data_IF_132789645743
#
_entry.id   IF_132789645743
#
_cell.length_a   1.000
_cell.length_b   1.000
_cell.length_c   1.000
_cell.angle_alpha   90.00
_cell.angle_beta   90.00
_cell.angle_gamma   90.00
#
_symmetry.space_group_name_H-M   'P 1'
#
loop_
_entity.id
_entity.type
_entity.pdbx_description
1 polymer ?
#
# COMPACT_ATOMS: atom_id res chain seq x y z
N UNK A 1 -53.50 -14.69 55.62
CA UNK A 1 -53.92 -13.88 54.56
C UNK A 1 -53.94 -12.08 54.59
N UNK A 2 -52.96 -11.83 53.14
CA UNK A 2 -52.63 -12.31 51.88
C UNK A 2 -51.40 -12.57 51.29
N UNK A 3 -50.75 -13.11 50.57
CA UNK A 3 -51.20 -13.66 49.38
C UNK A 3 -50.09 -12.70 48.62
N UNK A 4 -49.12 -12.21 48.14
CA UNK A 4 -48.41 -11.33 46.68
C UNK A 4 -46.83 -11.97 46.81
N UNK A 5 -45.90 -12.21 45.96
CA UNK A 5 -46.86 -12.60 44.42
C UNK A 5 -45.23 -12.89 44.30
N UNK A 6 -44.53 -13.76 43.37
CA UNK A 6 -43.66 -14.25 42.65
C UNK A 6 -43.67 -13.10 41.67
N UNK A 7 -42.10 -12.63 41.35
CA UNK A 7 -41.48 -11.70 40.82
C UNK A 7 -40.17 -12.14 40.53
N UNK A 8 -39.81 -13.46 40.85
CA UNK A 8 -37.99 -13.87 39.98
C UNK A 8 -38.79 -13.71 38.57
N UNK A 9 -38.01 -12.63 38.07
CA UNK A 9 -38.17 -12.29 36.55
C UNK A 9 -36.55 -13.08 35.98
N UNK A 10 -36.38 -14.48 36.01
CA UNK A 10 -35.73 -15.21 35.07
C UNK A 10 -35.68 -14.36 33.72
N UNK A 11 -34.55 -13.88 33.79
CA UNK A 11 -33.97 -13.16 32.59
C UNK A 11 -33.34 -14.22 31.45
N UNK A 12 -34.44 -14.61 31.10
CA UNK A 12 -34.00 -15.73 29.73
C UNK A 12 -33.05 -14.88 29.16
N UNK A 13 -31.96 -15.26 29.17
CA UNK A 13 -30.64 -15.59 28.17
C UNK A 13 -30.89 -15.87 26.90
N UNK A 14 -31.02 -15.60 25.50
CA UNK A 14 -31.25 -16.12 24.41
C UNK A 14 -30.15 -16.75 23.98
N UNK A 15 -30.72 -17.69 24.20
CA UNK A 15 -30.12 -19.09 23.99
C UNK A 15 -30.09 -19.41 21.92
N UNK A 16 -28.86 -19.56 21.97
CA UNK A 16 -28.78 -20.10 20.50
C UNK A 16 -28.97 -18.91 19.28
N UNK A 17 -27.71 -18.42 18.75
CA UNK A 17 -27.83 -17.92 17.41
C UNK A 17 -26.52 -19.01 17.29
N UNK A 18 -26.64 -20.11 17.06
CA UNK A 18 -25.20 -20.46 16.46
C UNK A 18 -25.32 -20.06 14.59
N UNK A 19 -24.20 -19.50 14.44
CA UNK A 19 -24.48 -19.13 13.33
C UNK A 19 -23.37 -20.62 12.78
N UNK A 20 -24.01 -22.00 12.83
CA UNK A 20 -23.41 -22.76 11.42
C UNK A 20 -23.87 -22.11 10.56
N UNK A 21 -23.09 -20.71 9.99
CA UNK A 21 -22.29 -20.50 8.37
C UNK A 21 -21.98 -21.81 8.14
N UNK A 22 -21.45 -22.49 7.10
CA UNK A 22 -20.24 -23.29 6.23
C UNK A 22 -19.23 -22.62 6.20
N UNK A 23 -18.03 -23.21 7.28
CA UNK A 23 -17.14 -22.35 7.43
C UNK A 23 -16.56 -22.18 5.16
N UNK A 24 -17.09 -21.35 4.44
CA UNK A 24 -16.84 -21.03 3.49
C UNK A 24 -15.48 -20.46 3.27
N UNK A 25 -14.63 -21.18 3.88
CA UNK A 25 -12.96 -20.98 3.71
C UNK A 25 -13.57 -21.28 2.08
N UNK A 26 -12.94 -19.91 1.29
CA UNK A 26 -12.28 -20.18 -0.18
C UNK A 26 -11.47 -20.48 -0.26
N UNK A 27 -11.10 -21.38 -1.05
CA UNK A 27 -10.27 -22.30 -1.47
C UNK A 27 -8.95 -21.33 -1.35
N UNK A 28 -7.34 -21.81 -0.72
CA UNK A 28 -6.09 -20.92 -0.69
C UNK A 28 -6.03 -19.64 -1.77
N UNK A 29 -6.08 -20.92 -3.00
CA UNK A 29 -5.50 -20.37 -4.47
C UNK A 29 -6.87 -19.18 -4.79
N UNK A 30 -7.69 -18.99 -4.15
CA UNK A 30 -8.91 -17.59 -5.17
C UNK A 30 -8.55 -16.65 -3.91
N UNK A 31 -8.72 -16.68 -2.83
CA UNK A 31 -8.25 -15.32 -2.16
C UNK A 31 -7.09 -15.03 -2.42
N UNK A 32 -5.80 -15.70 -2.58
CA UNK A 32 -4.79 -15.57 -2.98
C UNK A 32 -4.77 -14.73 -4.83
N UNK A 33 -5.53 -14.70 -5.18
CA UNK A 33 -5.89 -14.30 -6.30
C UNK A 33 -6.31 -12.75 -6.69
N UNK A 34 -6.90 -12.99 -5.51
CA UNK A 34 -8.11 -11.80 -5.47
C UNK A 34 -7.03 -10.45 -4.70
N UNK A 35 -6.24 -11.12 -3.98
CA UNK A 35 -5.13 -10.22 -3.44
C UNK A 35 -4.15 -9.72 -4.79
N UNK A 36 -3.60 -10.51 -5.30
CA UNK A 36 -3.16 -10.33 -6.37
C UNK A 36 -3.17 -9.64 -7.59
N UNK A 37 -4.37 -9.50 -7.90
CA UNK A 37 -5.85 -8.16 -8.57
C UNK A 37 -5.24 -6.83 -7.89
N UNK A 38 -5.09 -6.38 -6.46
CA UNK A 38 -4.91 -5.86 -6.14
C UNK A 38 -3.57 -5.18 -6.31
N UNK A 39 -2.15 -5.54 -7.18
CA UNK A 39 -1.17 -4.96 -7.22
C UNK A 39 -1.22 -4.14 -8.34
N UNK A 40 -0.49 -2.64 -8.86
CA UNK A 40 -0.33 -2.28 -10.17
C UNK A 40 -0.34 -3.00 -10.93
N UNK A 41 -0.94 -2.74 -12.06
CA UNK A 41 -0.13 -3.19 -13.36
C UNK A 41 1.06 -2.97 -13.60
N UNK A 42 1.94 -4.09 -14.82
CA UNK A 42 3.35 -3.74 -14.68
C UNK A 42 3.72 -2.14 -15.23
N UNK A 43 4.65 -1.90 -14.85
CA UNK A 43 5.37 -0.83 -15.61
C UNK A 43 5.29 -0.36 -17.30
N UNK A 44 5.46 -1.39 -17.91
CA UNK A 44 5.22 -0.98 -19.51
C UNK A 44 3.51 -0.55 -19.71
N UNK A 45 3.02 -0.80 -18.91
CA UNK A 45 1.31 -0.42 -19.12
C UNK A 45 1.06 0.89 -18.53
N UNK A 46 2.39 1.42 -18.16
CA UNK A 46 2.03 3.25 -17.75
C UNK A 46 2.60 4.06 -19.07
N UNK A 47 2.51 5.07 -19.51
CA UNK A 47 2.99 5.64 -20.22
C UNK A 47 3.38 7.02 -19.70
N UNK A 48 2.70 7.45 -18.57
CA UNK A 48 2.97 8.48 -17.65
C UNK A 48 3.35 7.94 -16.11
N UNK A 49 4.72 8.20 -15.79
CA UNK A 49 4.79 8.78 -14.45
C UNK A 49 3.72 8.99 -13.23
N UNK A 50 3.01 10.06 -13.13
CA UNK A 50 1.95 10.06 -12.84
C UNK A 50 1.18 9.17 -12.22
N UNK A 51 0.64 8.71 -13.12
CA UNK A 51 -0.37 7.41 -13.45
C UNK A 51 -0.26 6.54 -12.59
N UNK A 52 1.55 6.26 -13.14
CA UNK A 52 1.75 4.99 -12.41
C UNK A 52 2.12 5.27 -10.71
N UNK A 53 2.43 6.32 -10.31
CA UNK A 53 2.46 6.44 -8.83
C UNK A 53 1.15 6.75 -8.30
N UNK A 54 0.07 7.26 -8.67
CA UNK A 54 -1.36 7.37 -8.05
C UNK A 54 -1.49 5.84 -8.18
N UNK A 55 -1.60 4.70 -9.38
CA UNK A 55 -1.63 3.61 -8.98
C UNK A 55 -1.25 2.77 -7.83
N UNK A 56 -0.06 3.22 -7.65
CA UNK A 56 0.43 2.40 -6.86
C UNK A 56 0.52 3.05 -5.78
N UNK A 57 0.03 4.10 -5.02
CA UNK A 57 -0.64 4.48 -3.71
C UNK A 57 -2.03 4.21 -3.48
N UNK A 58 -2.97 3.70 -4.65
CA UNK A 58 -4.06 3.52 -4.51
C UNK A 58 -3.64 1.85 -4.33
N UNK A 59 -3.22 1.01 -4.87
CA UNK A 59 -2.77 -0.90 -4.40
C UNK A 59 -1.91 -0.72 -3.48
N UNK A 60 -1.77 0.17 -2.97
CA UNK A 60 -1.34 -0.15 -1.53
C UNK A 60 -1.86 0.30 -0.45
N UNK A 61 -2.91 1.09 -0.43
CA UNK A 61 -3.85 1.66 0.46
C UNK A 61 -4.98 0.03 0.73
N UNK A 62 -4.82 -0.33 -0.76
CA UNK A 62 -6.22 -1.66 -0.53
C UNK A 62 -5.36 -2.74 -0.18
N UNK A 63 -3.91 -3.37 -0.45
CA UNK A 63 -3.14 -4.25 -0.09
C UNK A 63 -3.14 -3.95 1.58
N UNK A 64 -2.80 -2.86 2.46
CA UNK A 64 -3.16 -2.46 3.30
C UNK A 64 -4.54 -2.95 4.26
N UNK A 65 -5.79 -2.83 3.51
CA UNK A 65 -6.73 -2.86 4.06
C UNK A 65 -6.99 -4.31 4.16
N UNK A 66 -6.45 -5.33 2.69
CA UNK A 66 -6.05 -6.38 2.63
C UNK A 66 -5.62 -7.24 3.55
N UNK A 67 -4.81 -6.61 4.69
CA UNK A 67 -3.77 -6.82 5.40
C UNK A 67 -4.30 -7.40 6.71
N UNK A 68 -5.68 -6.12 6.77
CA UNK A 68 -6.63 -5.71 8.37
C UNK A 68 -8.18 -6.50 8.06
N UNK A 69 -8.19 -7.32 7.23
CA UNK A 69 -9.03 -8.17 6.60
C UNK A 69 -9.52 -9.46 7.97
N UNK A 70 -8.64 -10.03 7.59
CA UNK A 70 -8.27 -11.40 8.23
C UNK A 70 -6.74 -12.09 8.12
N UNK A 71 -6.59 -12.98 9.25
CA UNK A 71 -5.16 -13.31 9.31
C UNK A 71 -4.19 -14.10 8.28
N UNK A 72 -5.56 -14.83 7.25
CA UNK A 72 -5.35 -15.22 6.54
C UNK A 72 -4.49 -14.49 4.99
N UNK A 73 -5.11 -13.41 4.97
CA UNK A 73 -5.03 -12.52 4.19
C UNK A 73 -3.54 -11.98 4.52
N UNK A 74 -3.37 -11.68 5.37
CA UNK A 74 -1.83 -10.62 6.00
C UNK A 74 -0.98 -11.53 5.15
N UNK A 75 -0.26 -12.79 5.34
CA UNK A 75 0.95 -13.21 4.85
C UNK A 75 0.64 -12.77 3.08
N UNK A 76 0.09 -12.97 2.34
CA UNK A 76 0.18 -12.72 1.01
C UNK A 76 0.23 -11.34 0.67
N UNK A 77 -0.94 -10.19 1.52
CA UNK A 77 -1.18 -8.81 1.51
C UNK A 77 0.25 -8.27 1.91
N UNK A 78 0.98 -8.23 2.34
CA UNK A 78 2.39 -7.90 2.91
C UNK A 78 3.31 -8.35 2.03
N UNK A 79 3.15 -9.79 1.22
CA UNK A 79 4.04 -10.03 0.14
C UNK A 79 3.89 -8.83 -0.95
N UNK A 80 2.57 -8.83 -1.17
CA UNK A 80 2.22 -8.06 -2.55
C UNK A 80 2.91 -6.55 -1.83
N UNK A 81 2.64 -5.53 -0.89
CA UNK A 81 2.70 -4.64 -0.50
C UNK A 81 4.20 -4.57 -0.70
N UNK A 82 5.67 -5.26 -0.13
CA UNK A 82 6.51 -4.60 -0.12
C UNK A 82 7.18 -4.93 -1.42
N UNK A 83 6.77 -6.29 -2.37
CA UNK A 83 7.22 -6.36 -3.77
C UNK A 83 7.09 -5.45 -4.66
N UNK A 84 6.17 -4.86 -4.97
CA UNK A 84 5.68 -4.26 -5.82
C UNK A 84 5.20 -2.31 -5.47
N UNK A 85 4.71 -2.11 -4.42
CA UNK A 85 4.47 -0.94 -4.03
C UNK A 85 5.41 0.03 -3.11
N UNK A 86 6.63 -0.10 -3.44
CA UNK A 86 7.60 0.20 -2.42
C UNK A 86 8.14 1.41 -3.38
N UNK A 87 7.85 2.31 -3.56
CA UNK A 87 8.63 3.58 -4.60
C UNK A 87 9.90 4.29 -3.68
N UNK A 88 10.91 4.48 -4.32
CA UNK A 88 11.98 5.02 -3.99
C UNK A 88 12.55 6.22 -4.59
N UNK A 89 11.62 7.46 -4.44
CA UNK A 89 11.67 8.77 -5.11
C UNK A 89 13.23 9.15 -4.84
N UNK A 90 13.41 9.37 -3.71
CA UNK A 90 14.62 10.23 -3.21
C UNK A 90 15.52 9.57 -1.62
N UNK A 91 16.13 10.19 -1.71
CA UNK A 91 17.63 9.41 -0.51
C UNK A 91 16.57 9.64 0.83
N UNK A 92 15.58 10.24 0.84
CA UNK A 92 14.96 10.35 2.17
C UNK A 92 14.09 8.89 2.49
N UNK A 93 13.58 8.60 1.26
CA UNK A 93 13.01 7.46 1.20
C UNK A 93 13.45 6.01 1.33
N UNK A 94 15.20 5.87 0.68
CA UNK A 94 15.56 5.28 1.11
C UNK A 94 15.87 4.85 2.33
N UNK A 95 16.30 6.07 2.64
CA UNK A 95 16.84 6.13 4.21
C UNK A 95 15.66 5.61 5.12
N UNK A 96 14.21 5.89 4.69
CA UNK A 96 13.80 5.59 5.57
C UNK A 96 13.22 3.99 5.30
N UNK A 97 13.24 3.81 4.21
CA UNK A 97 12.85 1.99 4.19
C UNK A 97 14.05 1.03 4.75
N UNK A 98 15.29 1.43 4.99
CA UNK A 98 16.65 0.98 5.50
C UNK A 98 16.36 0.96 6.94
N UNK A 99 15.33 2.39 7.56
CA UNK A 99 15.20 2.60 8.94
C UNK A 99 13.83 1.41 8.95
N UNK A 100 12.87 1.14 8.21
CA UNK A 100 12.12 0.06 8.46
C UNK A 100 12.70 -1.43 8.49
N UNK A 101 13.20 -1.50 7.25
CA UNK A 101 14.04 -2.96 7.31
C UNK A 101 14.64 -2.82 8.74
N UNK A 102 15.78 -2.38 8.96
CA UNK A 102 16.54 -2.21 10.41
C UNK A 102 15.59 -2.57 11.38
N UNK A 103 14.42 -2.26 12.07
CA UNK A 103 13.40 -2.46 12.80
C UNK A 103 12.66 -3.61 12.62
N UNK A 104 13.01 -4.28 11.15
CA UNK A 104 11.72 -5.32 10.80
C UNK A 104 12.60 -6.41 9.82
N UNK A 105 13.53 -6.93 10.21
CA UNK A 105 14.94 -7.81 9.18
C UNK A 105 13.59 -8.76 8.22
N UNK A 106 12.97 -9.18 8.59
CA UNK A 106 12.49 -10.08 8.02
C UNK A 106 11.42 -9.62 6.43
N UNK A 107 10.85 -8.53 6.93
CA UNK A 107 10.84 -7.53 5.56
C UNK A 107 11.36 -7.32 4.27
N UNK A 108 13.31 -7.67 4.63
CA UNK A 108 13.87 -7.67 3.58
C UNK A 108 13.98 -8.67 2.42
N UNK A 109 13.53 -9.32 2.98
CA UNK A 109 13.32 -10.67 1.88
C UNK A 109 12.08 -10.28 0.76
N UNK A 110 11.24 -9.74 0.99
CA UNK A 110 10.23 -9.02 0.07
C UNK A 110 10.41 -7.73 -1.14
N UNK A 111 11.62 -7.40 -0.13
CA UNK A 111 12.36 -5.98 -1.60
C UNK A 111 12.49 -6.55 -2.86
N UNK A 112 11.66 -6.18 -3.72
CA UNK A 112 12.36 -7.13 -5.28
C UNK A 112 12.49 -5.99 -5.98
N UNK A 113 11.97 -4.98 -6.22
CA UNK A 113 11.47 -4.08 -6.53
C UNK A 113 11.83 -2.31 -6.21
N UNK A 114 12.93 -2.17 -6.35
CA UNK A 114 13.65 -0.75 -6.09
C UNK A 114 13.86 -0.12 -7.63
N UNK A 115 12.70 1.41 -7.74
CA UNK A 115 12.60 2.14 -8.71
C UNK A 115 13.59 3.08 -7.77
N UNK A 116 14.25 3.79 -8.74
CA UNK A 116 15.49 4.91 -8.29
C UNK A 116 14.73 6.07 -9.23
N UNK A 117 14.91 7.51 -8.77
CA UNK A 117 14.27 8.17 -9.90
C UNK A 117 15.48 8.62 -10.43
N UNK A 118 16.07 8.37 -11.79
CA UNK A 118 17.20 8.82 -12.66
C UNK A 118 17.81 10.75 -12.29
N UNK A 119 15.94 11.58 -12.18
CA UNK A 119 16.72 12.99 -12.05
C UNK A 119 16.40 13.52 -11.07
N UNK A 120 17.28 12.72 -10.07
CA UNK A 120 18.03 13.78 -8.92
C UNK A 120 18.58 13.63 -8.93
N UNK A 121 19.73 12.56 -9.97
CA UNK A 121 21.41 12.27 -10.24
C UNK A 121 22.22 13.08 -11.02
N UNK A 122 21.15 14.29 -11.64
CA UNK A 122 21.92 15.25 -12.54
C UNK A 122 22.66 16.09 -11.47
N UNK A 123 23.51 16.31 -11.41
CA UNK A 123 24.88 17.42 -10.52
C UNK A 123 23.77 18.70 -11.34
N UNK A 124 23.66 19.40 -10.81
CA UNK A 124 23.24 21.06 -11.02
C UNK A 124 23.93 21.91 -12.20
N UNK A 125 24.69 21.02 -12.85
CA UNK A 125 25.23 21.65 -13.84
C UNK A 125 24.43 22.04 -14.90
N UNK A 126 22.89 21.46 -15.25
CA UNK A 126 22.06 21.94 -16.42
C UNK A 126 21.37 22.68 -15.88
N UNK A 127 21.16 23.63 -14.66
CA UNK A 127 20.58 25.09 -14.46
C UNK A 127 21.23 26.00 -15.45
N UNK A 128 22.59 26.04 -15.31
CA UNK A 128 22.91 26.88 -16.05
C UNK A 128 22.97 27.48 -17.51
N UNK A 129 22.56 26.08 -18.45
CA UNK A 129 22.90 26.38 -19.86
C UNK A 129 21.36 27.36 -20.41
N UNK A 130 20.23 27.83 -19.50
CA UNK A 130 18.63 28.64 -19.83
C UNK A 130 19.08 30.30 -19.51
N UNK A 131 20.07 30.52 -19.15
CA UNK A 131 20.14 32.33 -18.44
C UNK A 131 21.60 33.11 -19.54
N UNK A 132 21.94 32.60 -20.81
CA UNK A 132 22.71 33.20 -21.35
C UNK A 132 22.39 33.22 -23.11
N UNK A 133 20.63 34.05 -22.96
CA UNK A 133 20.21 34.73 -24.32
C UNK A 133 19.88 35.71 -23.80
N UNK A 134 20.31 37.08 -23.85
CA UNK A 134 19.51 38.73 -23.96
C UNK A 134 20.59 39.16 -24.00
N UNK A 135 20.99 39.30 -25.33
CA UNK A 135 21.82 40.09 -25.83
C UNK A 135 20.89 41.30 -26.58
N UNK A 136 20.72 42.55 -25.99
CA UNK A 136 20.20 43.83 -26.35
C UNK A 136 21.18 44.04 -27.96
N UNK A 137 21.34 44.05 -29.31
CA UNK A 137 21.48 44.68 -30.58
C UNK A 137 21.20 45.94 -30.12
N UNK A 138 22.32 46.74 -29.60
CA UNK A 138 21.79 48.25 -30.06
C UNK A 138 22.44 48.69 -31.19
N UNK A 139 21.84 49.07 -32.28
CA UNK A 139 22.38 49.62 -33.94
C UNK A 139 22.87 51.16 -33.71
N UNK A 140 23.41 51.34 -34.02
CA UNK A 140 23.86 52.94 -34.29
C UNK A 140 22.87 53.98 -35.01
N UNK A 141 22.53 55.17 -34.84
CA UNK A 141 22.17 55.89 -35.37
C UNK A 141 22.58 57.35 -34.61
#
# INVERSE_FOLDING_TARGET
MPSTADLTRTKTIPSRMNPQLPNFLLPVNLWEEVIDHCVPPPLGFFPNRRRLRHSVVESAVTLLACTLTCREWLARSLFNLYSVCVILEDSKSVDRLVEIITMRPHLALFVRISWVSPEEFLPELTRASHRSSTFPLRGPS
#
